data_IF_266626101694
#
_entry.id   IF_266626101694
#
_cell.length_a   1.000
_cell.length_b   1.000
_cell.length_c   1.000
_cell.angle_alpha   90.00
_cell.angle_beta   90.00
_cell.angle_gamma   90.00
#
_symmetry.space_group_name_H-M   'P 1'
#
loop_
_entity.id
_entity.type
_entity.pdbx_description
1 polymer ?
#
# COMPACT_ATOMS: atom_id res chain seq x y z
N UNK A 1 3.29 -7.67 -19.76
CA UNK A 1 2.28 -6.90 -19.63
C UNK A 1 0.75 -7.71 -18.87
N UNK A 2 0.93 -8.90 -18.90
CA UNK A 2 -0.21 -9.46 -18.92
C UNK A 2 -0.27 -9.81 -17.18
N UNK A 3 0.66 -9.83 -16.48
CA UNK A 3 1.13 -10.23 -15.31
C UNK A 3 0.74 -8.64 -14.53
N UNK A 4 1.29 -7.60 -15.34
CA UNK A 4 0.66 -6.19 -14.30
C UNK A 4 -1.28 -6.54 -14.36
N UNK A 5 -1.45 -6.64 -15.21
CA UNK A 5 -3.12 -6.57 -15.34
C UNK A 5 -3.51 -7.67 -14.29
N UNK A 6 -3.18 -8.92 -14.22
CA UNK A 6 -3.14 -9.90 -13.32
C UNK A 6 -3.34 -9.36 -11.71
N UNK A 7 -2.28 -8.69 -11.89
CA UNK A 7 -2.03 -7.99 -10.34
C UNK A 7 -3.01 -6.88 -9.98
N UNK A 8 -2.85 -6.00 -11.13
CA UNK A 8 -4.06 -4.73 -10.92
C UNK A 8 -5.61 -5.61 -10.36
N UNK A 9 -5.75 -6.39 -10.92
CA UNK A 9 -7.53 -7.18 -11.10
C UNK A 9 -6.84 -7.91 -9.91
N UNK A 10 -5.99 -8.46 -9.21
CA UNK A 10 -5.99 -9.32 -7.70
C UNK A 10 -5.94 -8.78 -6.57
N UNK A 11 -5.61 -7.34 -6.62
CA UNK A 11 -5.22 -6.52 -5.79
C UNK A 11 -6.92 -5.92 -5.51
N UNK A 12 -7.57 -5.73 -6.42
CA UNK A 12 -8.74 -4.80 -6.62
C UNK A 12 -9.77 -6.09 -5.83
N UNK A 13 -9.95 -7.39 -6.32
CA UNK A 13 -10.70 -8.20 -5.72
C UNK A 13 -10.20 -8.77 -4.16
N UNK A 14 -8.75 -8.84 -3.76
CA UNK A 14 -8.50 -9.46 -3.08
C UNK A 14 -9.61 -9.29 -1.23
N UNK A 15 -9.63 -7.91 -1.48
CA UNK A 15 -10.84 -7.56 -0.13
C UNK A 15 -11.59 -8.20 0.00
N UNK A 16 -12.74 -8.64 -0.92
CA UNK A 16 -13.85 -9.16 -1.36
C UNK A 16 -14.00 -10.30 -0.72
N UNK A 17 -15.21 -11.00 -0.64
CA UNK A 17 -14.91 -12.37 0.44
C UNK A 17 -14.85 -13.24 -1.19
N UNK A 18 -13.95 -14.47 -1.14
CA UNK A 18 -14.04 -15.44 -2.23
C UNK A 18 -12.81 -14.77 -3.21
N UNK A 19 -12.32 -13.41 -3.45
CA UNK A 19 -11.09 -12.75 -3.78
C UNK A 19 -9.74 -13.05 -3.43
N UNK A 20 -9.64 -13.37 -2.40
CA UNK A 20 -8.74 -14.39 -1.91
C UNK A 20 -7.93 -15.46 -2.49
N UNK A 21 -8.96 -16.16 -3.08
CA UNK A 21 -8.79 -17.88 -4.13
C UNK A 21 -8.42 -17.16 -5.96
N UNK A 22 -8.70 -15.92 -5.84
CA UNK A 22 -9.01 -15.37 -7.43
C UNK A 22 -7.46 -15.12 -7.39
N UNK A 23 -7.02 -14.53 -6.01
CA UNK A 23 -5.84 -13.29 -6.11
C UNK A 23 -4.96 -14.35 -6.49
N UNK A 24 -5.22 -15.56 -5.47
CA UNK A 24 -4.19 -16.94 -5.02
C UNK A 24 -3.80 -17.23 -6.57
N UNK A 25 -5.05 -17.63 -7.64
CA UNK A 25 -4.93 -18.21 -8.82
C UNK A 25 -4.11 -17.66 -9.52
N UNK A 26 -4.42 -16.17 -10.01
CA UNK A 26 -3.93 -15.38 -10.53
C UNK A 26 -2.35 -15.38 -10.46
N UNK A 27 -1.90 -15.17 -9.07
CA UNK A 27 -0.48 -15.07 -8.68
C UNK A 27 0.20 -16.51 -9.25
N UNK A 28 -0.29 -17.57 -8.99
CA UNK A 28 0.70 -19.22 -9.05
C UNK A 28 0.50 -19.32 -10.51
N UNK A 29 -0.49 -18.54 -11.57
CA UNK A 29 -0.31 -18.80 -12.95
C UNK A 29 1.02 -17.57 -13.22
N UNK A 30 1.46 -16.60 -12.29
CA UNK A 30 2.73 -16.10 -12.50
C UNK A 30 3.63 -16.13 -11.96
N UNK A 31 4.09 -17.00 -10.78
CA UNK A 31 5.13 -17.77 -10.24
C UNK A 31 6.07 -17.86 -10.59
N UNK A 32 5.97 -18.08 -12.16
CA UNK A 32 7.55 -17.57 -12.27
C UNK A 32 8.38 -16.29 -12.53
N UNK A 33 7.54 -15.03 -12.74
CA UNK A 33 7.79 -13.64 -12.51
C UNK A 33 8.52 -13.05 -11.71
N UNK A 34 8.51 -14.00 -10.34
CA UNK A 34 9.38 -14.02 -9.32
C UNK A 34 10.44 -13.99 -9.04
N UNK A 35 11.19 -14.29 -10.20
CA UNK A 35 12.56 -14.19 -10.20
C UNK A 35 13.20 -13.40 -11.25
N UNK A 36 12.66 -12.45 -11.08
CA UNK A 36 13.31 -10.99 -12.23
C UNK A 36 13.05 -10.21 -10.85
N UNK A 37 14.77 -9.99 -10.25
CA UNK A 37 14.77 -8.92 -9.47
C UNK A 37 14.74 -7.25 -9.62
N UNK A 38 13.47 -6.69 -10.41
CA UNK A 38 13.35 -5.65 -10.74
C UNK A 38 12.26 -5.46 -10.14
N UNK A 39 12.27 -3.96 -9.59
CA UNK A 39 11.63 -2.76 -8.78
C UNK A 39 10.23 -2.93 -9.79
N UNK A 40 9.39 -2.88 -9.28
CA UNK A 40 7.62 -2.47 -9.65
C UNK A 40 7.21 -1.75 -8.93
N UNK A 41 6.44 -0.94 -10.36
CA UNK A 41 5.86 0.64 -9.55
C UNK A 41 4.61 0.22 -10.17
N UNK A 42 3.56 1.01 -9.13
CA UNK A 42 2.06 0.57 -9.40
C UNK A 42 1.11 1.30 -8.86
N UNK A 43 0.29 2.16 -8.74
CA UNK A 43 -0.37 2.99 -8.32
C UNK A 43 -1.85 1.93 -8.12
N UNK A 44 -2.00 1.96 -6.88
CA UNK A 44 -3.17 1.19 -5.95
C UNK A 44 -4.24 2.69 -5.26
N UNK A 45 -5.22 2.66 -5.54
CA UNK A 45 -6.14 3.71 -4.52
C UNK A 45 -5.68 4.97 -3.87
N UNK A 46 -5.44 5.72 -5.44
CA UNK A 46 -4.66 6.84 -5.44
C UNK A 46 -2.56 6.68 -4.87
N UNK A 47 -2.34 5.94 -3.98
CA UNK A 47 -1.20 6.08 -3.77
C UNK A 47 -0.46 5.05 -4.40
N UNK A 48 0.86 5.46 -5.18
CA UNK A 48 2.19 4.74 -5.61
C UNK A 48 2.99 4.42 -5.12
N UNK A 49 3.26 3.15 -5.68
CA UNK A 49 3.80 2.43 -5.28
C UNK A 49 5.97 2.19 -6.00
N UNK A 50 6.69 1.79 -5.26
CA UNK A 50 7.46 0.78 -5.70
C UNK A 50 7.87 -0.37 -4.74
N UNK A 51 8.07 -1.05 -5.39
CA UNK A 51 8.25 -2.25 -4.80
C UNK A 51 9.12 -3.50 -5.16
N UNK A 52 9.66 -4.19 -4.29
CA UNK A 52 10.46 -5.50 -4.70
C UNK A 52 9.51 -6.75 -4.67
N UNK A 53 9.01 -7.68 -5.61
CA UNK A 53 7.82 -8.33 -5.87
C UNK A 53 8.99 -9.92 -5.63
N UNK A 54 9.96 -9.64 -5.67
CA UNK A 54 10.57 -11.31 -4.95
C UNK A 54 10.85 -11.31 -3.24
N UNK A 55 10.75 -9.72 -2.42
CA UNK A 55 10.43 -9.30 -1.42
C UNK A 55 9.42 -10.16 -0.69
N UNK A 56 9.40 -11.18 0.33
CA UNK A 56 7.93 -11.46 0.96
C UNK A 56 6.44 -10.40 0.67
N UNK A 57 6.65 -9.13 1.54
CA UNK A 57 6.34 -7.59 1.55
C UNK A 57 5.61 -7.40 0.18
N UNK A 58 6.99 -7.20 -0.44
CA UNK A 58 6.59 -6.30 -2.24
C UNK A 58 5.74 -7.63 -2.88
N UNK A 59 6.03 -8.85 -2.82
CA UNK A 59 5.35 -9.53 -3.24
C UNK A 59 3.79 -9.53 -2.73
N UNK A 60 3.29 -9.19 -1.43
CA UNK A 60 2.06 -8.93 -1.06
C UNK A 60 1.45 -7.99 -1.97
N UNK A 61 2.36 -6.83 -1.13
CA UNK A 61 1.76 -5.87 -1.86
C UNK A 61 1.46 -5.38 -3.39
N UNK A 62 2.37 -5.97 -3.94
CA UNK A 62 1.90 -6.53 -5.38
C UNK A 62 0.53 -6.94 -5.44
N UNK A 63 0.41 -8.32 -5.15
CA UNK A 63 -0.80 -9.04 -5.55
C UNK A 63 -1.83 -8.86 -4.45
N UNK A 64 -1.92 -8.34 -3.45
CA UNK A 64 -2.87 -8.13 -2.72
C UNK A 64 -3.41 -6.46 -2.30
N UNK A 65 -2.49 -5.67 -2.69
CA UNK A 65 -2.81 -4.18 -2.47
C UNK A 65 -1.88 -3.67 -1.49
N UNK A 66 -1.96 -4.57 -0.20
CA UNK A 66 -1.43 -4.19 0.85
C UNK A 66 -0.88 -5.34 1.78
N UNK A 67 0.26 -5.10 2.77
CA UNK A 67 0.73 -6.10 3.59
C UNK A 67 0.14 -6.53 3.97
N UNK A 68 -0.77 -5.60 4.57
CA UNK A 68 -1.97 -6.45 5.84
C UNK A 68 -3.00 -5.36 6.35
N UNK A 69 -4.30 -5.83 5.34
CA UNK A 69 -5.29 -5.14 5.38
C UNK A 69 -5.92 -4.93 6.71
N UNK A 70 -5.78 -5.52 7.74
CA UNK A 70 -6.97 -5.50 9.37
C UNK A 70 -6.22 -3.96 9.39
N UNK A 71 -4.95 -3.34 9.61
CA UNK A 71 -4.76 -1.78 9.65
C UNK A 71 -5.46 -1.21 8.78
N UNK A 72 -4.93 -1.23 7.48
CA UNK A 72 -5.61 -0.62 7.08
C UNK A 72 -7.20 0.01 6.94
N UNK A 73 -8.49 -1.46 7.40
CA UNK A 73 -9.54 -1.27 6.99
C UNK A 73 -9.96 -0.13 9.37
N UNK A 74 -8.99 -0.36 9.45
CA UNK A 74 -8.66 0.23 11.12
C UNK A 74 -8.66 1.73 10.66
N UNK A 75 -7.77 2.15 10.13
CA UNK A 75 -7.65 3.55 10.15
C UNK A 75 -7.96 3.95 8.91
N UNK A 76 -9.14 3.26 8.09
CA UNK A 76 -10.13 3.78 7.10
C UNK A 76 -11.59 4.19 7.98
N UNK A 77 -11.96 3.37 9.10
CA UNK A 77 -12.55 3.72 10.05
C UNK A 77 -12.73 4.85 11.19
N UNK A 78 -11.48 4.71 11.26
CA UNK A 78 -10.94 5.66 12.64
C UNK A 78 -10.36 7.30 11.83
N UNK A 79 -9.43 7.52 11.21
CA UNK A 79 -9.57 8.41 10.52
C UNK A 79 -9.68 9.10 9.80
N UNK A 80 -10.25 10.68 10.50
CA UNK A 80 -10.57 11.90 9.70
C UNK A 80 -9.66 13.10 9.01
N UNK A 81 -10.26 13.66 8.24
CA UNK A 81 -9.36 14.41 7.63
C UNK A 81 -8.90 15.35 9.12
N UNK A 82 -7.84 15.95 8.34
CA UNK A 82 -6.97 17.13 9.34
C UNK A 82 -6.44 16.31 10.71
N UNK A 83 -6.74 14.84 11.50
CA UNK A 83 -6.28 14.22 11.91
C UNK A 83 -4.28 13.81 11.91
N UNK A 84 -4.02 14.44 13.41
CA UNK A 84 -2.41 14.06 13.48
C UNK A 84 -1.85 12.96 13.43
N UNK A 85 -1.26 12.02 12.74
CA UNK A 85 -1.01 10.59 12.67
C UNK A 85 0.71 10.64 12.99
N UNK A 86 1.01 9.30 14.21
CA UNK A 86 2.00 9.23 14.12
C UNK A 86 2.50 7.15 13.81
N UNK A 87 3.34 6.97 12.70
CA UNK A 87 3.61 5.94 11.89
C UNK A 87 4.50 5.65 13.06
N UNK A 88 4.92 4.44 14.18
CA UNK A 88 5.58 4.01 14.78
C UNK A 88 6.08 3.31 14.20
N UNK A 89 7.62 2.35 13.84
CA UNK A 89 7.98 1.62 13.18
C UNK A 89 7.39 1.48 12.25
N UNK A 90 7.59 2.59 11.00
CA UNK A 90 7.30 2.71 9.75
C UNK A 90 8.21 1.93 8.86
N UNK A 91 8.28 1.20 8.63
CA UNK A 91 9.20 -0.05 7.57
C UNK A 91 9.08 0.90 6.00
N UNK A 92 8.02 0.64 5.56
CA UNK A 92 8.37 1.11 3.96
C UNK A 92 7.20 2.29 3.78
N UNK A 93 6.71 2.36 5.22
CA UNK A 93 6.16 4.05 5.21
C UNK A 93 4.13 3.58 4.36
N UNK A 94 4.11 2.37 3.91
CA UNK A 94 2.65 2.00 3.77
C UNK A 94 1.20 2.80 4.39
N UNK A 95 1.32 2.10 5.98
CA UNK A 95 0.53 3.13 7.07
C UNK A 95 0.52 4.65 6.79
N UNK A 96 1.60 5.25 6.96
CA UNK A 96 1.71 6.42 6.74
C UNK A 96 0.74 7.22 5.47
N UNK A 97 1.81 6.46 4.23
CA UNK A 97 0.74 6.54 2.76
C UNK A 97 -0.62 6.55 2.83
N UNK A 98 -0.93 5.86 3.61
CA UNK A 98 -2.77 5.32 3.99
C UNK A 98 -3.30 6.30 4.65
N UNK A 99 -2.42 6.84 5.65
CA UNK A 99 -2.92 7.42 6.81
C UNK A 99 -2.99 9.54 5.86
N UNK A 100 -1.71 9.96 5.54
CA UNK A 100 -1.72 11.04 4.71
C UNK A 100 -2.95 10.73 3.44
N UNK A 101 -2.96 9.89 2.97
CA UNK A 101 -4.15 9.97 1.61
C UNK A 101 -6.14 10.13 2.36
N UNK A 102 -5.80 9.53 3.61
CA UNK A 102 -7.28 9.66 4.76
C UNK A 102 -7.43 10.95 4.79
N UNK A 103 -6.26 11.30 5.67
CA UNK A 103 -6.17 12.77 7.04
C UNK A 103 -6.41 14.14 6.04
N UNK A 104 -5.58 13.76 4.26
CA UNK A 104 -5.43 15.18 3.58
C UNK A 104 -4.30 16.36 3.39
N UNK A 105 -4.62 17.43 3.38
CA UNK A 105 -3.26 17.45 3.02
C UNK A 105 -3.49 18.97 4.02
N UNK A 106 -4.10 18.84 5.10
CA UNK A 106 -4.14 19.89 6.28
C UNK A 106 -3.54 19.30 7.43
N UNK A 107 -3.14 17.88 7.37
CA UNK A 107 -2.61 17.33 8.33
C UNK A 107 -1.00 16.88 8.32
N UNK A 108 -0.51 16.08 9.32
CA UNK A 108 0.70 16.04 9.34
C UNK A 108 1.10 15.03 10.12
N UNK A 109 1.32 13.81 8.94
CA UNK A 109 1.99 12.56 8.95
C UNK A 109 3.60 12.39 9.45
N UNK A 110 4.11 11.70 10.47
CA UNK A 110 5.53 11.61 10.87
C UNK A 110 5.60 10.53 11.11
N UNK A 111 6.15 9.59 9.96
CA UNK A 111 6.79 8.35 10.21
C UNK A 111 8.10 8.18 11.61
N UNK A 112 8.09 7.18 12.39
CA UNK A 112 8.83 7.79 13.17
C UNK A 112 9.57 6.33 13.25
N UNK A 113 10.59 5.85 12.31
CA UNK A 113 11.75 4.82 12.14
C UNK A 113 12.33 5.77 11.13
N UNK A 114 14.28 5.82 10.83
CA UNK A 114 15.19 6.56 10.18
C UNK A 114 15.09 6.64 9.00
N UNK A 115 13.77 6.63 8.09
CA UNK A 115 13.18 7.16 6.57
C UNK A 115 12.61 8.18 6.21
N UNK A 116 13.36 9.25 5.62
CA UNK A 116 12.47 10.63 6.10
C UNK A 116 11.17 10.06 5.13
N UNK A 117 9.58 10.59 5.38
CA UNK A 117 8.56 11.34 4.57
C UNK A 117 8.33 12.71 5.00
N UNK A 118 8.28 13.84 4.10
CA UNK A 118 8.19 14.82 4.35
C UNK A 118 6.93 15.60 3.62
N UNK A 119 5.87 16.14 5.02
CA UNK A 119 4.68 16.88 3.90
C UNK A 119 4.30 17.95 4.93
N UNK A 120 5.23 19.51 4.69
CA UNK A 120 4.90 20.77 5.01
C UNK A 120 3.90 21.42 4.12
N UNK A 121 2.69 21.49 4.81
CA UNK A 121 1.92 23.20 4.74
C UNK A 121 1.56 23.46 5.73
N UNK A 122 2.16 24.84 5.81
CA UNK A 122 2.31 26.02 7.08
C UNK A 122 1.01 26.82 6.60
N UNK A 123 0.22 27.18 7.88
CA UNK A 123 -1.75 27.47 7.43
C UNK A 123 -0.57 28.85 6.84
N UNK A 124 -1.79 29.15 5.99
CA UNK A 124 -2.64 30.53 5.89
C UNK A 124 -4.00 30.46 5.94
N UNK A 125 -4.31 31.44 7.15
CA UNK A 125 -5.47 32.29 7.94
C UNK A 125 -5.67 31.22 9.32
#
# INVERSE_FOLDING_TARGET
MMEKLAAKIARNVYWIPGGYFIAKALRSLFFQVKTRKENRRYQFRGVQFEIKPEQQMGAAMYWRGSHDWAPIFAMENLLQPGNTVLDIGANQGEYTLWAARKVGPRATCTPSNLSRLYFHNSPDS
#
